data_IF_628930364573
#
_entry.id   IF_628930364573
#
_cell.length_a   1.000
_cell.length_b   1.000
_cell.length_c   1.000
_cell.angle_alpha   90.00
_cell.angle_beta   90.00
_cell.angle_gamma   90.00
#
_symmetry.space_group_name_H-M   'P 1'
#
loop_
_entity.id
_entity.type
_entity.pdbx_description
1 polymer ?
#
# COMPACT_ATOMS: atom_id res chain seq x y z
N UNK A 1 -8.39 -3.87 25.22
CA UNK A 1 -8.71 -4.80 24.20
C UNK A 1 -8.25 -4.46 22.55
N UNK A 2 -7.40 -5.41 22.27
CA UNK A 2 -6.77 -5.70 20.89
C UNK A 2 -7.94 -5.33 19.67
N UNK A 3 -7.84 -4.31 18.78
CA UNK A 3 -8.86 -4.90 18.20
C UNK A 3 -8.44 -5.70 16.85
N UNK A 4 -8.79 -7.12 16.64
CA UNK A 4 -8.79 -7.93 15.93
C UNK A 4 -8.76 -7.20 14.21
N UNK A 5 -7.96 -7.94 13.01
CA UNK A 5 -7.38 -7.83 11.92
C UNK A 5 -7.52 -9.29 11.19
N UNK A 6 -8.86 -9.68 10.43
CA UNK A 6 -9.14 -10.88 9.97
C UNK A 6 -7.51 -11.60 8.89
N UNK A 7 -7.11 -10.34 8.35
CA UNK A 7 -6.39 -10.96 7.19
C UNK A 7 -5.17 -10.87 7.86
N UNK A 8 -4.29 -11.96 7.09
CA UNK A 8 -2.83 -11.94 7.38
C UNK A 8 -2.43 -10.69 6.65
N UNK A 9 -1.30 -10.04 7.62
CA UNK A 9 -0.47 -8.83 7.39
C UNK A 9 0.75 -9.36 6.49
N UNK A 10 1.03 -8.62 5.26
CA UNK A 10 2.49 -8.99 4.97
C UNK A 10 3.36 -7.88 5.13
N UNK A 11 4.53 -8.44 5.93
CA UNK A 11 5.71 -7.37 6.76
C UNK A 11 6.86 -7.64 6.37
N UNK A 12 7.58 -6.74 6.25
CA UNK A 12 8.90 -7.09 5.92
C UNK A 12 10.36 -7.84 6.72
N UNK A 13 9.94 -7.59 8.39
CA UNK A 13 11.01 -8.11 9.07
C UNK A 13 9.64 -8.59 10.77
N UNK A 14 11.02 -9.01 11.35
CA UNK A 14 9.98 -9.39 13.29
C UNK A 14 9.87 -8.18 13.76
N UNK A 15 10.72 -7.46 13.52
CA UNK A 15 10.18 -5.61 14.17
C UNK A 15 8.82 -4.53 13.80
N UNK A 16 8.25 -5.28 12.69
CA UNK A 16 7.14 -5.05 11.95
C UNK A 16 5.90 -5.55 12.56
N UNK A 17 6.23 -7.06 12.91
CA UNK A 17 5.37 -7.76 13.31
C UNK A 17 5.44 -7.65 14.88
N UNK A 18 6.30 -7.17 15.38
CA UNK A 18 6.18 -7.42 17.38
C UNK A 18 5.29 -5.43 17.14
N UNK A 19 5.94 -4.70 16.24
CA UNK A 19 4.84 -3.26 16.51
C UNK A 19 3.19 -3.86 16.18
N UNK A 20 3.13 -4.03 15.31
CA UNK A 20 1.49 -4.53 14.88
C UNK A 20 1.29 -5.25 16.29
N UNK A 21 1.63 -6.77 16.69
CA UNK A 21 1.04 -7.26 17.52
C UNK A 21 1.31 -6.26 19.21
N UNK A 22 1.76 -5.60 18.80
CA UNK A 22 1.57 -4.60 20.26
C UNK A 22 0.48 -3.83 20.08
N UNK A 23 0.31 -3.06 19.53
CA UNK A 23 -1.37 -2.74 19.40
C UNK A 23 -2.83 -3.62 18.73
N UNK A 24 -2.26 -4.71 17.67
CA UNK A 24 -3.77 -5.27 17.16
C UNK A 24 -3.46 -6.63 17.66
N UNK A 25 -5.02 -7.37 17.58
CA UNK A 25 -4.84 -8.94 17.63
C UNK A 25 -4.81 -8.94 15.93
N UNK A 26 -3.34 -9.90 15.44
CA UNK A 26 -3.18 -9.71 14.26
C UNK A 26 -2.15 -10.72 13.83
N UNK A 27 -2.07 -11.55 12.86
CA UNK A 27 -1.21 -12.02 12.21
C UNK A 27 -0.44 -11.77 11.22
N UNK A 28 1.10 -12.11 10.61
CA UNK A 28 2.08 -11.47 9.46
C UNK A 28 2.72 -12.58 9.06
N UNK A 29 3.17 -12.66 7.89
CA UNK A 29 4.20 -13.25 7.10
C UNK A 29 5.23 -12.16 7.02
N UNK A 30 6.42 -12.34 7.17
CA UNK A 30 7.39 -11.98 6.97
C UNK A 30 7.92 -12.08 5.52
N UNK A 31 8.36 -10.97 5.32
CA UNK A 31 9.38 -11.80 3.66
C UNK A 31 10.94 -11.94 4.08
N UNK A 32 11.42 -11.35 5.05
CA UNK A 32 12.58 -11.33 5.51
C UNK A 32 13.81 -10.68 4.16
N UNK A 33 12.67 -9.57 3.89
CA UNK A 33 13.94 -8.09 2.93
C UNK A 33 13.25 -8.41 1.66
N UNK A 34 14.27 -7.83 0.84
CA UNK A 34 13.47 -7.47 -0.76
C UNK A 34 13.85 -8.73 -1.57
N UNK A 35 14.61 -9.94 -1.00
CA UNK A 35 14.79 -11.22 -2.00
C UNK A 35 13.56 -11.97 -1.44
N UNK A 36 12.63 -12.07 -1.67
CA UNK A 36 11.01 -12.69 -1.49
C UNK A 36 11.25 -13.89 -2.33
N UNK A 37 11.35 -15.21 -1.23
CA UNK A 37 11.39 -16.36 -2.41
C UNK A 37 10.37 -16.90 -2.61
N UNK A 38 9.91 -17.94 -3.33
CA UNK A 38 8.53 -18.88 -4.01
C UNK A 38 7.74 -18.86 -2.48
N UNK A 39 8.97 -20.28 -1.36
CA UNK A 39 8.09 -20.45 -0.49
C UNK A 39 7.22 -19.58 -0.03
N UNK A 40 8.02 -18.44 0.44
CA UNK A 40 7.23 -17.06 0.98
C UNK A 40 5.97 -16.78 0.06
N UNK A 41 6.11 -16.52 -1.17
CA UNK A 41 4.72 -16.45 -2.14
C UNK A 41 3.85 -17.70 -1.97
N UNK A 42 4.27 -18.77 -1.95
CA UNK A 42 3.11 -20.19 -1.59
C UNK A 42 2.54 -19.60 -0.01
N UNK A 43 3.16 -19.30 1.07
CA UNK A 43 2.66 -18.84 2.20
C UNK A 43 1.39 -17.76 2.27
N UNK A 44 1.97 -17.08 1.53
CA UNK A 44 0.92 -15.36 1.01
C UNK A 44 -0.11 -16.37 0.23
N UNK A 45 -0.22 -16.67 -0.94
CA UNK A 45 -1.16 -17.59 -1.73
C UNK A 45 -2.11 -18.27 -1.23
N UNK A 46 -2.01 -19.13 0.40
CA UNK A 46 -2.15 -19.82 0.93
C UNK A 46 -3.39 -18.88 1.63
N UNK A 47 -2.91 -18.16 2.45
CA UNK A 47 -3.36 -16.85 2.99
C UNK A 47 -4.17 -15.85 2.73
N UNK A 48 -4.18 -16.09 1.17
CA UNK A 48 -4.78 -14.90 0.36
C UNK A 48 -6.28 -15.94 0.35
N UNK A 49 -6.41 -17.12 0.24
CA UNK A 49 -7.56 -17.92 -0.40
C UNK A 49 -8.21 -18.32 1.23
N UNK A 50 -7.44 -18.41 2.33
CA UNK A 50 -8.30 -18.34 3.67
C UNK A 50 -8.50 -17.02 4.40
N UNK A 51 -7.78 -16.41 4.40
CA UNK A 51 -8.13 -15.18 5.33
C UNK A 51 -8.17 -13.94 4.81
N UNK A 52 -7.03 -13.67 3.44
CA UNK A 52 -7.10 -12.99 3.00
C UNK A 52 -6.05 -12.27 3.44
N UNK A 53 -5.22 -11.01 2.52
CA UNK A 53 -3.83 -11.08 3.03
C UNK A 53 -4.06 -9.35 2.61
N UNK A 54 -3.24 -8.54 3.40
CA UNK A 54 -3.15 -7.30 3.40
C UNK A 54 -1.52 -6.79 3.08
N UNK A 55 -1.36 -6.43 2.21
CA UNK A 55 0.21 -5.86 1.82
C UNK A 55 0.98 -4.74 2.67
N UNK A 56 1.34 -5.03 3.75
CA UNK A 56 2.00 -3.65 4.36
C UNK A 56 3.43 -3.60 4.36
N UNK A 57 4.09 -3.17 4.11
CA UNK A 57 5.53 -2.95 3.58
C UNK A 57 6.05 -1.34 4.22
N UNK A 58 7.24 -1.37 3.95
CA UNK A 58 7.86 0.14 4.02
C UNK A 58 7.71 1.26 3.17
N UNK A 59 7.76 2.19 4.19
CA UNK A 59 7.43 3.43 2.48
C UNK A 59 8.51 3.94 1.65
N UNK A 60 9.72 3.07 1.64
CA UNK A 60 10.78 3.11 0.30
C UNK A 60 10.97 2.39 -0.74
N UNK A 61 11.73 2.35 -1.03
CA UNK A 61 12.49 1.46 -2.00
C UNK A 61 12.29 0.18 -2.43
N UNK A 62 12.85 -0.40 -1.28
CA UNK A 62 12.82 -1.96 -1.32
C UNK A 62 11.79 -2.39 -0.96
N UNK A 63 10.66 -1.48 -0.13
CA UNK A 63 9.32 -2.26 0.54
C UNK A 63 8.67 -2.18 -0.87
N UNK A 64 8.75 -1.31 -1.82
CA UNK A 64 7.74 -0.80 -2.80
C UNK A 64 7.99 -2.11 -3.97
N UNK A 65 9.37 -2.67 -3.85
CA UNK A 65 9.70 -3.54 -4.73
C UNK A 65 9.44 -4.92 -4.24
N UNK A 66 9.04 -5.24 -2.66
CA UNK A 66 8.38 -6.23 -2.23
C UNK A 66 7.03 -6.37 -2.46
N UNK A 67 5.95 -5.40 -2.59
CA UNK A 67 4.60 -4.67 -2.66
C UNK A 67 4.76 -5.21 -4.06
N UNK A 68 5.51 -4.73 -4.92
CA UNK A 68 5.01 -5.04 -6.21
C UNK A 68 5.19 -6.65 -6.86
N UNK A 69 5.92 -7.29 -5.89
CA UNK A 69 6.33 -8.80 -6.32
C UNK A 69 5.32 -9.65 -6.04
N UNK A 70 5.21 -9.63 -4.59
CA UNK A 70 4.23 -10.14 -4.17
C UNK A 70 2.35 -9.58 -4.51
N UNK A 71 2.31 -8.34 -4.83
CA UNK A 71 1.13 -8.15 -5.50
C UNK A 71 0.78 -8.58 -7.26
N UNK A 72 2.04 -8.76 -7.64
CA UNK A 72 1.77 -9.40 -8.89
C UNK A 72 1.74 -10.99 -9.12
N UNK A 73 1.94 -11.93 -8.11
CA UNK A 73 2.18 -13.15 -7.81
C UNK A 73 1.32 -13.53 -7.13
N UNK A 74 0.20 -13.08 -6.39
CA UNK A 74 -0.68 -13.29 -5.81
C UNK A 74 -2.10 -12.37 -6.00
N UNK A 75 -2.50 -12.22 -6.56
CA UNK A 75 -4.09 -11.50 -6.94
C UNK A 75 -4.83 -11.48 -6.16
N UNK A 76 -5.59 -10.24 -6.20
CA UNK A 76 -6.65 -10.12 -5.02
C UNK A 76 -5.84 -9.82 -3.76
N UNK A 77 -4.66 -9.41 -3.27
CA UNK A 77 -4.47 -8.94 -2.12
C UNK A 77 -4.68 -7.53 -2.13
N UNK A 78 -5.05 -7.15 -0.72
CA UNK A 78 -5.24 -5.88 -0.69
C UNK A 78 -3.50 -4.93 -0.19
N UNK A 79 -3.60 -3.73 -0.08
CA UNK A 79 -2.62 -2.84 -0.06
C UNK A 79 -2.65 -2.19 1.03
N UNK A 80 -2.09 -2.11 1.93
CA UNK A 80 -2.03 -0.65 3.01
C UNK A 80 -1.08 0.14 2.76
N UNK A 81 -1.17 1.58 2.86
CA UNK A 81 0.10 2.65 2.64
C UNK A 81 0.43 3.68 3.82
N UNK A 82 1.27 3.75 4.37
CA UNK A 82 1.65 4.82 5.58
C UNK A 82 2.81 6.02 4.88
N UNK A 83 2.17 6.55 5.33
CA UNK A 83 3.00 7.88 4.85
C UNK A 83 4.23 8.12 5.58
N UNK A 84 5.09 8.11 4.18
CA UNK A 84 6.73 8.27 4.84
C UNK A 84 7.46 9.22 6.18
N UNK A 85 6.27 9.88 6.80
CA UNK A 85 6.34 10.79 6.92
C UNK A 85 5.93 10.22 8.58
N UNK A 86 5.07 9.62 8.42
CA UNK A 86 4.65 9.22 9.81
C UNK A 86 5.04 7.85 10.42
N UNK A 87 5.77 7.39 9.39
CA UNK A 87 6.97 6.11 9.83
C UNK A 87 8.27 6.14 9.86
N UNK A 88 8.77 7.31 10.33
CA UNK A 88 10.40 7.54 10.50
C UNK A 88 10.52 8.08 11.76
N UNK A 89 11.98 8.14 12.02
CA UNK A 89 12.41 8.90 13.03
C UNK A 89 13.56 9.62 11.88
N UNK A 90 14.20 10.47 13.06
CA UNK A 90 15.55 11.07 12.29
C UNK A 90 16.65 10.10 11.55
N UNK A 91 16.48 8.84 11.78
CA UNK A 91 17.59 8.50 10.58
C UNK A 91 16.96 7.15 10.24
N UNK A 92 15.89 7.08 10.62
CA UNK A 92 15.19 5.50 10.04
C UNK A 92 13.54 5.71 9.47
N UNK A 93 13.37 4.94 8.54
CA UNK A 93 12.02 4.50 7.93
C UNK A 93 11.42 3.34 7.93
N UNK A 94 10.27 3.07 8.30
CA UNK A 94 9.39 2.08 8.28
C UNK A 94 8.40 1.79 9.79
N UNK A 95 7.87 0.62 9.24
CA UNK A 95 6.05 0.13 10.08
C UNK A 95 6.69 0.25 10.92
N UNK A 96 8.08 -0.16 11.40
CA UNK A 96 8.08 -0.05 12.92
C UNK A 96 7.91 0.84 13.58
N UNK A 97 8.16 1.73 13.00
CA UNK A 97 8.40 3.44 13.86
C UNK A 97 7.01 4.53 13.73
N UNK A 98 5.71 3.63 13.18
CA UNK A 98 5.08 4.38 13.36
C UNK A 98 4.17 4.25 14.48
N UNK A 99 3.12 5.39 15.02
CA UNK A 99 2.28 4.96 15.97
C UNK A 99 0.69 4.46 15.68
N UNK A 100 -0.01 3.82 16.82
CA UNK A 100 -0.94 3.08 16.64
C UNK A 100 -2.10 3.62 15.78
N UNK A 101 -2.25 4.91 15.90
CA UNK A 101 -3.30 5.81 15.02
C UNK A 101 -3.06 5.75 13.47
N UNK A 102 -1.64 6.29 12.96
CA UNK A 102 -1.53 6.08 11.87
C UNK A 102 -1.61 4.66 11.29
N UNK A 103 -0.83 3.74 11.44
CA UNK A 103 -0.93 2.29 11.80
C UNK A 103 -2.79 1.56 11.41
N UNK A 104 -3.37 2.02 12.23
CA UNK A 104 -5.01 1.77 12.13
C UNK A 104 -5.50 2.47 11.02
N UNK A 105 -5.19 3.91 10.78
CA UNK A 105 -5.45 4.40 9.85
C UNK A 105 -5.41 3.57 8.23
N UNK A 106 -4.28 3.57 7.92
CA UNK A 106 -3.14 2.83 7.10
C UNK A 106 -4.10 1.45 6.50
N UNK A 107 -4.12 0.82 7.83
CA UNK A 107 -4.98 -0.61 7.78
C UNK A 107 -6.65 -0.35 7.01
N UNK A 108 -6.80 0.16 7.62
CA UNK A 108 -8.31 0.58 7.90
C UNK A 108 -8.72 1.50 6.23
N UNK A 109 -7.85 2.03 5.76
CA UNK A 109 -8.14 2.42 4.26
C UNK A 109 -7.07 1.89 3.03
N UNK A 110 -6.94 0.25 3.19
CA UNK A 110 -6.46 -0.18 2.30
C UNK A 110 -7.03 -0.22 1.13
N UNK A 111 -6.59 -0.32 -0.04
CA UNK A 111 -6.89 -0.64 -1.81
C UNK A 111 -6.45 -1.87 -2.43
N UNK A 112 -6.94 -1.65 -3.48
CA UNK A 112 -7.32 -3.30 -4.02
C UNK A 112 -6.61 -2.76 -5.60
N UNK A 113 -5.56 -3.60 -6.24
CA UNK A 113 -5.52 -3.15 -7.68
C UNK A 113 -5.92 -4.37 -8.84
N UNK A 114 -7.10 -4.24 -8.72
CA UNK A 114 -7.59 -5.33 -9.54
C UNK A 114 -8.39 -4.93 -11.20
N UNK A 115 -8.45 -3.98 -11.35
CA UNK A 115 -9.09 -3.35 -11.91
C UNK A 115 -8.23 -2.88 -13.81
N UNK A 116 -8.71 -4.15 -14.67
CA UNK A 116 -7.54 -4.14 -15.70
C UNK A 116 -7.74 -3.06 -17.15
N UNK A 117 -9.14 -2.42 -16.69
CA UNK A 117 -9.57 -1.62 -17.63
C UNK A 117 -9.25 -0.30 -17.74
N UNK A 118 -8.74 1.10 -18.61
CA UNK A 118 -8.47 2.27 -18.69
C UNK A 118 -9.34 2.86 -18.40
N UNK A 119 -9.99 3.11 -17.33
CA UNK A 119 -10.50 4.56 -17.38
C UNK A 119 -10.45 6.07 -16.89
N UNK A 120 -8.98 6.22 -17.09
CA UNK A 120 -8.44 7.26 -16.78
C UNK A 120 -6.87 7.29 -18.17
N UNK A 121 -7.40 8.20 -19.09
CA UNK A 121 -6.70 8.24 -20.23
C UNK A 121 -5.09 8.98 -19.10
N UNK A 122 -4.23 8.36 -20.38
CA UNK A 122 -2.99 9.35 -20.12
C UNK A 122 -2.88 10.93 -20.27
N UNK A 123 -3.78 11.47 -21.50
CA UNK A 123 -4.19 12.42 -21.90
C UNK A 123 -5.23 13.16 -20.78
N UNK A 124 -5.77 12.34 -19.54
CA UNK A 124 -6.73 12.79 -18.79
C UNK A 124 -5.86 13.11 -17.62
N UNK A 125 -4.61 12.05 -17.16
CA UNK A 125 -3.87 12.59 -16.48
C UNK A 125 -2.93 13.68 -16.71
N UNK A 126 -2.69 13.71 -17.85
CA UNK A 126 -1.57 15.20 -18.02
C UNK A 126 -2.89 16.41 -17.99
N UNK A 127 -3.83 16.46 -18.08
CA UNK A 127 -4.79 17.60 -18.28
C UNK A 127 -5.15 17.93 -16.69
N UNK A 128 -5.41 16.62 -15.97
CA UNK A 128 -5.42 16.77 -14.23
C UNK A 128 -3.95 17.89 -13.57
N UNK A 129 -2.96 18.09 -14.35
CA UNK A 129 -1.92 18.31 -13.77
C UNK A 129 -1.26 17.32 -13.08
N UNK A 130 -1.10 16.14 -13.72
CA UNK A 130 -0.46 15.57 -12.51
C UNK A 130 0.92 14.93 -12.83
N UNK A 131 1.45 15.07 -14.39
CA UNK A 131 2.41 14.84 -14.90
C UNK A 131 3.07 16.38 -14.85
N UNK A 132 4.48 16.10 -14.52
CA UNK A 132 5.34 17.80 -13.94
C UNK A 132 4.99 18.16 -12.73
N UNK A 133 3.89 17.90 -11.79
CA UNK A 133 3.18 18.74 -10.62
C UNK A 133 3.60 17.48 -9.20
N UNK A 134 4.38 17.12 -8.87
CA UNK A 134 4.45 16.09 -8.03
C UNK A 134 3.96 16.56 -6.76
N UNK A 135 3.49 17.80 -6.39
CA UNK A 135 2.87 18.01 -4.93
C UNK A 135 1.27 17.44 -5.14
N UNK A 136 0.77 17.97 -6.19
CA UNK A 136 -0.39 17.38 -6.55
C UNK A 136 -0.47 16.82 -6.83
N UNK A 137 0.26 15.84 -7.11
CA UNK A 137 0.48 14.03 -7.28
C UNK A 137 0.30 13.37 -6.06
N UNK A 138 1.15 13.54 -5.34
CA UNK A 138 0.95 13.14 -3.78
C UNK A 138 -0.44 13.39 -3.02
N UNK A 139 -0.79 14.63 -3.31
CA UNK A 139 -2.24 14.77 -2.82
C UNK A 139 -3.32 14.49 -3.11
N UNK A 140 -3.10 13.55 -5.08
CA UNK A 140 -3.99 12.94 -5.37
C UNK A 140 -3.99 11.13 -4.58
N UNK A 141 -2.29 10.78 -4.58
CA UNK A 141 -2.05 9.47 -3.36
C UNK A 141 -2.80 9.77 -2.37
N UNK A 142 -2.47 10.64 -1.86
CA UNK A 142 -3.27 10.54 -0.13
C UNK A 142 -4.60 10.71 0.15
N UNK A 143 -4.95 11.64 -1.19
CA UNK A 143 -6.70 11.08 -0.62
C UNK A 143 -7.13 9.72 -1.36
N UNK A 144 -6.33 9.87 -2.27
CA UNK A 144 -7.26 7.49 -2.58
C UNK A 144 -5.87 6.56 -1.98
N UNK A 145 -5.59 7.15 -0.80
CA UNK A 145 -4.77 6.21 0.21
C UNK A 145 -3.97 5.12 -0.47
N UNK A 146 -3.49 5.57 -1.44
CA UNK A 146 -1.76 5.07 -2.03
C UNK A 146 -0.88 5.75 -1.33
N UNK A 147 0.41 5.34 -1.58
CA UNK A 147 1.99 5.85 -1.28
C UNK A 147 2.17 6.71 -1.92
N UNK A 148 2.75 7.83 -2.10
CA UNK A 148 3.99 8.86 -3.13
C UNK A 148 4.14 8.16 -3.57
N UNK A 149 4.03 7.96 -5.37
CA UNK A 149 4.83 7.26 -6.29
C UNK A 149 4.58 8.68 -7.09
N UNK A 150 5.54 7.63 -8.17
CA UNK A 150 5.96 8.30 -9.97
C UNK A 150 4.81 8.50 -10.73
N UNK A 151 4.66 9.64 -11.66
CA UNK A 151 3.61 9.66 -12.37
C UNK A 151 3.15 8.33 -13.26
N UNK A 152 3.85 7.43 -13.62
CA UNK A 152 3.24 6.47 -14.59
C UNK A 152 2.57 5.42 -12.97
N UNK A 153 3.56 4.96 -12.09
CA UNK A 153 2.92 4.06 -11.37
C UNK A 153 1.35 4.61 -10.74
N UNK A 154 1.45 6.22 -10.83
CA UNK A 154 0.41 6.91 -9.88
C UNK A 154 -0.94 6.37 -10.78
N UNK A 155 -0.34 6.64 -12.24
CA UNK A 155 -1.51 6.69 -13.26
C UNK A 155 -1.66 5.22 -12.95
N UNK A 156 -1.06 4.03 -13.51
CA UNK A 156 -1.59 3.13 -13.34
C UNK A 156 -2.50 2.43 -11.86
N UNK A 157 -1.57 2.84 -10.67
CA UNK A 157 -2.46 2.52 -9.53
C UNK A 157 -4.19 3.15 -9.75
N UNK A 158 -4.34 4.21 -10.12
CA UNK A 158 -5.43 5.05 -9.87
C UNK A 158 -6.33 3.85 -10.69
N UNK A 159 -6.12 3.70 -12.33
CA UNK A 159 -6.55 2.80 -13.16
C UNK A 159 -7.14 1.34 -12.58
N UNK A 160 -5.88 0.96 -11.75
CA UNK A 160 -6.21 -0.47 -10.98
C UNK A 160 -7.17 -0.15 -9.90
N UNK A 161 -7.69 0.64 -9.34
CA UNK A 161 -8.60 1.16 -8.52
C UNK A 161 -9.50 1.59 -8.98
N UNK A 162 -9.87 1.43 -10.36
CA UNK A 162 -11.24 2.17 -11.25
C UNK A 162 -11.71 3.92 -10.73
N UNK A 163 -10.59 4.31 -11.00
CA UNK A 163 -10.44 5.78 -10.07
C UNK A 163 -10.93 6.74 -11.38
N UNK A 164 -11.74 7.41 -11.38
CA UNK A 164 -12.26 8.14 -12.78
C UNK A 164 -11.63 9.29 -12.89
N UNK A 165 -11.52 10.25 -14.04
CA UNK A 165 -11.20 11.64 -14.01
C UNK A 165 -12.17 12.65 -13.22
N UNK A 166 -13.61 12.81 -13.72
CA UNK A 166 -14.30 13.22 -12.18
C UNK A 166 -14.35 12.82 -10.97
N UNK A 167 -13.81 12.03 -10.24
CA UNK A 167 -13.70 11.47 -8.88
C UNK A 167 -12.53 12.18 -8.26
N UNK A 168 -10.91 12.41 -9.51
CA UNK A 168 -10.18 12.82 -9.10
C UNK A 168 -10.29 14.47 -8.41
N UNK A 169 -11.21 15.03 -9.65
CA UNK A 169 -11.64 16.05 -10.02
C UNK A 169 -12.27 16.48 -8.43
N UNK A 170 -13.25 15.79 -8.34
CA UNK A 170 -14.38 15.89 -6.82
C UNK A 170 -13.72 16.35 -5.86
N UNK A 171 -12.53 14.93 -5.63
CA UNK A 171 -12.21 14.94 -4.48
C UNK A 171 -10.82 15.73 -3.97
N UNK A 172 -9.98 15.95 -4.99
CA UNK A 172 -8.59 16.60 -4.68
C UNK A 172 -8.27 17.77 -5.27
N UNK A 173 -9.09 18.10 -6.03
CA UNK A 173 -8.83 19.23 -7.13
C UNK A 173 -10.19 20.22 -7.18
N UNK A 174 -11.56 20.37 -6.01
CA UNK A 174 -12.58 20.88 -5.66
C UNK A 174 -12.35 21.78 -4.34
#
# INVERSE_FOLDING_TARGET
>A
MKQHIKEIIVVEGKNDTNTLQSFFDCDTIETGGDQVNEKTIERVRQAQKTRGVIIFTDPDTPGEHIRRLIGSSVPGCKHAFINKEKAKTPKKVGVEHANREDLWDALCNYVTFENKEEVLSWQDFIDLGLVGNKDLRFQVCEDFHIGPCNAKTCFKRLNQMNVTKEEIEERSLS
#
